data_IF_113433754798
#
_entry.id   IF_113433754798
#
_cell.length_a   1.000
_cell.length_b   1.000
_cell.length_c   1.000
_cell.angle_alpha   90.00
_cell.angle_beta   90.00
_cell.angle_gamma   90.00
#
_symmetry.space_group_name_H-M   'P 1'
#
loop_
_entity.id
_entity.type
_entity.pdbx_description
1 polymer ?
#
# COMPACT_ATOMS: atom_id res chain seq x y z
N UNK A 1 9.01 16.80 11.55
CA UNK A 1 10.28 16.94 12.26
C UNK A 1 11.22 17.14 11.19
N UNK A 2 11.54 18.62 10.80
CA UNK A 2 12.44 19.10 9.85
C UNK A 2 13.33 19.44 10.43
N UNK A 3 14.96 18.47 9.84
CA UNK A 3 15.94 18.28 10.55
C UNK A 3 16.42 19.29 9.73
N UNK A 4 16.81 20.69 10.27
CA UNK A 4 17.73 21.31 9.85
C UNK A 4 18.63 21.24 9.95
N UNK A 5 20.05 20.76 8.76
CA UNK A 5 21.27 20.87 8.92
C UNK A 5 22.44 21.70 7.94
N UNK A 6 23.02 22.35 8.21
CA UNK A 6 24.39 23.24 8.04
C UNK A 6 25.08 21.91 6.59
N UNK A 7 25.90 22.52 5.59
CA UNK A 7 26.36 21.38 4.92
C UNK A 7 27.43 20.62 5.01
N UNK A 8 27.55 20.22 6.59
CA UNK A 8 28.47 18.92 6.82
C UNK A 8 27.95 17.56 6.66
N UNK A 9 28.75 16.87 5.97
CA UNK A 9 28.48 15.39 5.89
C UNK A 9 27.70 14.82 7.11
N UNK A 10 26.54 14.21 6.56
CA UNK A 10 24.99 13.60 7.26
C UNK A 10 26.40 12.36 8.81
N UNK A 11 26.15 12.51 9.53
CA UNK A 11 27.03 11.71 10.68
C UNK A 11 26.41 10.58 10.69
N UNK A 12 27.07 9.70 10.99
CA UNK A 12 27.09 8.67 11.34
C UNK A 12 25.71 7.52 11.81
N UNK A 13 25.46 8.67 12.88
CA UNK A 13 24.50 8.57 13.66
C UNK A 13 23.04 8.67 12.73
N UNK A 14 23.01 9.40 11.93
CA UNK A 14 21.92 10.31 11.34
C UNK A 14 21.53 9.46 10.46
N UNK A 15 22.48 8.78 9.76
CA UNK A 15 22.20 7.65 8.80
C UNK A 15 21.72 6.45 9.73
N UNK A 16 22.35 5.68 10.72
CA UNK A 16 21.33 5.00 11.60
C UNK A 16 20.09 5.15 11.91
N UNK A 17 19.68 6.29 12.40
CA UNK A 17 18.52 7.19 12.43
C UNK A 17 17.25 6.86 11.34
N UNK A 18 17.67 6.95 10.43
CA UNK A 18 16.65 7.09 9.29
C UNK A 18 16.54 5.25 8.74
N UNK A 19 17.45 4.85 8.75
CA UNK A 19 17.51 3.43 8.77
C UNK A 19 16.04 2.59 9.77
N UNK A 20 16.62 3.35 10.54
CA UNK A 20 16.08 2.23 12.20
C UNK A 20 14.45 3.17 11.99
N UNK A 21 13.85 4.24 10.88
CA UNK A 21 12.67 4.58 11.22
C UNK A 21 12.22 4.21 9.80
N UNK A 22 12.68 4.05 8.82
CA UNK A 22 12.43 3.38 7.78
C UNK A 22 11.80 1.77 7.67
N UNK A 23 12.92 1.18 8.84
CA UNK A 23 12.74 -0.20 8.94
C UNK A 23 11.39 -0.63 9.77
N UNK A 24 11.56 0.15 11.21
CA UNK A 24 9.85 -0.12 11.87
C UNK A 24 8.88 0.71 11.31
N UNK A 25 8.77 1.49 10.12
CA UNK A 25 7.85 1.81 9.01
C UNK A 25 7.22 0.83 7.61
N UNK A 26 8.19 0.63 7.50
CA UNK A 26 8.14 -0.03 6.41
C UNK A 26 7.37 -1.68 7.34
N UNK A 27 7.91 -2.00 8.52
CA UNK A 27 7.24 -3.11 8.78
C UNK A 27 6.10 -3.21 9.20
N UNK A 28 5.94 -2.68 9.92
CA UNK A 28 4.40 -2.00 10.43
C UNK A 28 3.22 -2.07 9.36
N UNK A 29 3.93 -1.32 8.50
CA UNK A 29 2.80 -0.34 7.24
C UNK A 29 2.87 -1.95 6.46
N UNK A 30 3.83 -3.00 6.30
CA UNK A 30 3.79 -4.15 5.79
C UNK A 30 2.47 -5.20 6.43
N UNK A 31 2.47 -5.34 7.57
CA UNK A 31 1.94 -6.12 8.42
C UNK A 31 0.41 -5.78 8.34
N UNK A 32 0.33 -4.31 8.36
CA UNK A 32 -1.46 -4.18 8.22
C UNK A 32 -2.20 -4.15 6.91
N UNK A 33 -0.90 -3.96 5.98
CA UNK A 33 -1.68 -4.18 4.43
C UNK A 33 -2.26 -5.52 4.47
N UNK A 34 -1.38 -6.35 4.97
CA UNK A 34 -1.31 -7.84 4.35
C UNK A 34 -2.53 -8.39 5.07
N UNK A 35 -2.67 -7.60 6.56
CA UNK A 35 -4.18 -7.96 7.78
C UNK A 35 -5.34 -7.96 6.48
N UNK A 36 -5.16 -6.95 6.05
CA UNK A 36 -6.07 -6.08 5.15
C UNK A 36 -6.81 -6.98 4.12
N UNK A 37 -5.88 -7.69 3.47
CA UNK A 37 -5.77 -7.91 1.90
C UNK A 37 -6.29 -9.59 2.31
N UNK A 38 -5.23 -10.10 3.55
CA UNK A 38 -6.00 -11.20 3.69
C UNK A 38 -7.20 -11.44 4.34
N UNK A 39 -8.15 -10.32 4.93
CA UNK A 39 -9.24 -10.78 5.53
C UNK A 39 -10.56 -10.39 4.97
N UNK A 40 -10.14 -9.57 3.89
CA UNK A 40 -10.80 -9.23 2.76
C UNK A 40 -11.05 -10.35 1.56
N UNK A 41 -10.23 -11.34 2.04
CA UNK A 41 -9.64 -12.29 0.46
C UNK A 41 -10.76 -13.67 1.00
N UNK A 42 -10.36 -13.74 2.42
CA UNK A 42 -11.17 -14.79 2.98
C UNK A 42 -12.63 -14.03 3.70
N UNK A 43 -12.72 -13.10 3.83
CA UNK A 43 -14.52 -12.73 4.24
C UNK A 43 -15.41 -12.66 3.48
N UNK A 44 -15.10 -12.32 1.87
CA UNK A 44 -15.97 -11.68 1.10
C UNK A 44 -16.93 -13.47 0.34
N UNK A 45 -15.84 -14.00 0.10
CA UNK A 45 -16.45 -15.57 -0.20
C UNK A 45 -17.00 -16.10 0.65
N UNK A 46 -17.23 -15.97 1.62
CA UNK A 46 -17.82 -16.33 2.94
C UNK A 46 -19.28 -15.91 3.23
N UNK A 47 -19.47 -14.60 2.70
CA UNK A 47 -21.07 -13.84 2.65
C UNK A 47 -21.22 -14.07 0.74
N UNK A 48 -20.55 -13.77 0.20
CA UNK A 48 -21.15 -14.44 -0.86
C UNK A 48 -20.36 -14.36 -1.79
N UNK A 49 -20.33 -15.67 -2.69
CA UNK A 49 -19.29 -16.24 -3.46
C UNK A 49 -19.04 -15.78 -4.76
N UNK A 50 -20.39 -15.31 -5.48
CA UNK A 50 -20.52 -15.05 -6.52
C UNK A 50 -20.41 -13.35 -5.95
N UNK A 51 -20.34 -12.14 -4.82
CA UNK A 51 -19.77 -11.36 -5.19
C UNK A 51 -18.18 -11.07 -5.22
N UNK A 52 -17.90 -12.09 -4.38
CA UNK A 52 -16.30 -12.24 -4.67
C UNK A 52 -15.45 -12.64 -6.01
N UNK A 53 -15.95 -13.24 -6.70
CA UNK A 53 -15.93 -13.46 -8.40
C UNK A 53 -15.87 -12.60 -9.04
N UNK A 54 -17.00 -10.65 -8.85
CA UNK A 54 -17.18 -9.89 -9.24
C UNK A 54 -16.01 -9.23 -8.85
N UNK A 55 -16.01 -9.20 -7.21
CA UNK A 55 -14.50 -8.34 -6.98
C UNK A 55 -12.72 -8.88 -7.49
N UNK A 56 -12.75 -9.90 -7.77
CA UNK A 56 -11.77 -11.10 -8.39
C UNK A 56 -11.75 -9.82 -10.07
N UNK A 57 -12.44 -10.14 -10.66
CA UNK A 57 -12.68 -9.65 -12.38
C UNK A 57 -11.97 -8.24 -11.70
N UNK A 58 -13.29 -7.02 -11.09
CA UNK A 58 -12.71 -5.95 -10.23
C UNK A 58 -11.46 -5.85 -9.94
N UNK A 59 -10.52 -6.38 -9.02
CA UNK A 59 -9.27 -5.85 -8.98
C UNK A 59 -8.32 -6.26 -10.01
N UNK A 60 -8.63 -7.27 -10.67
CA UNK A 60 -7.53 -7.81 -11.49
C UNK A 60 -7.62 -6.57 -12.93
N UNK A 61 -8.99 -6.06 -13.62
CA UNK A 61 -8.98 -4.91 -14.40
C UNK A 61 -8.59 -3.61 -14.11
N UNK A 62 -9.05 -3.24 -12.29
CA UNK A 62 -8.84 -2.03 -12.27
C UNK A 62 -7.26 -1.53 -12.08
N UNK A 63 -7.03 -3.03 -10.54
CA UNK A 63 -5.62 -2.65 -10.23
C UNK A 63 -4.33 -3.07 -11.35
N UNK A 64 -4.82 -3.85 -12.62
CA UNK A 64 -3.34 -3.89 -13.50
C UNK A 64 -3.61 -2.43 -13.97
N UNK A 65 -4.93 -1.72 -14.29
CA UNK A 65 -5.01 -0.29 -14.91
C UNK A 65 -4.24 0.24 -14.02
N UNK A 66 -4.33 0.51 -13.10
CA UNK A 66 -3.44 1.50 -11.75
C UNK A 66 -2.38 1.07 -11.63
N UNK A 67 -1.90 -0.24 -11.82
CA UNK A 67 -0.21 -0.37 -11.74
C UNK A 67 0.35 -0.03 -12.74
N UNK A 68 0.21 -0.29 -13.90
CA UNK A 68 0.58 0.68 -14.74
C UNK A 68 0.75 2.13 -15.03
N UNK A 69 -0.31 2.58 -14.88
CA UNK A 69 -1.05 4.12 -14.58
C UNK A 69 0.78 4.71 -13.67
N UNK A 70 0.42 4.25 -12.67
CA UNK A 70 1.41 4.70 -11.31
C UNK A 70 2.53 4.45 -11.90
N UNK A 71 3.17 3.40 -12.57
CA UNK A 71 4.76 2.81 -12.89
C UNK A 71 5.03 3.81 -14.20
N UNK A 72 4.35 4.13 -14.71
CA UNK A 72 4.50 4.84 -16.00
C UNK A 72 4.92 6.72 -15.57
N UNK A 73 3.68 6.75 -14.88
CA UNK A 73 3.25 8.46 -14.37
C UNK A 73 5.00 8.46 -13.29
N UNK A 74 5.23 7.86 -12.74
CA UNK A 74 6.67 8.00 -11.87
C UNK A 74 8.09 7.98 -12.18
N UNK A 75 7.76 6.93 -13.54
CA UNK A 75 8.81 7.02 -14.53
C UNK A 75 8.94 7.81 -15.22
N UNK A 76 7.91 8.58 -15.75
CA UNK A 76 7.98 9.98 -16.71
C UNK A 76 8.42 10.98 -15.75
N UNK A 77 7.79 11.21 -14.76
CA UNK A 77 8.51 12.18 -13.99
C UNK A 77 10.29 11.99 -13.07
N UNK A 78 10.22 10.81 -12.76
CA UNK A 78 12.04 10.92 -12.77
C UNK A 78 13.02 11.14 -13.95
N UNK A 79 12.37 10.50 -15.14
CA UNK A 79 13.36 10.97 -16.27
C UNK A 79 13.34 12.40 -17.14
N UNK A 80 11.74 13.10 -16.74
CA UNK A 80 11.82 14.35 -16.82
C UNK A 80 12.77 15.14 -16.03
N UNK A 81 13.05 14.79 -14.82
CA UNK A 81 14.06 15.12 -13.96
C UNK A 81 15.68 14.96 -14.00
N UNK A 82 15.63 13.86 -14.68
CA UNK A 82 16.69 13.71 -15.40
C UNK A 82 17.63 14.24 -16.47
N UNK A 83 16.60 14.96 -17.30
CA UNK A 83 16.62 15.62 -18.74
C UNK A 83 16.96 16.75 -18.15
N UNK A 84 16.19 17.02 -17.03
CA UNK A 84 16.53 18.97 -16.91
C UNK A 84 18.27 18.57 -15.66
N UNK A 85 18.50 17.58 -15.33
CA UNK A 85 19.55 17.58 -14.64
C UNK A 85 21.14 17.20 -15.52
N UNK A 86 21.05 16.69 -16.53
CA UNK A 86 22.21 15.82 -16.86
C UNK A 86 21.93 16.42 -18.70
N UNK A 87 20.94 16.60 -19.46
CA UNK A 87 20.83 17.08 -20.73
C UNK A 87 20.81 18.72 -20.87
N UNK A 88 19.67 19.67 -19.84
CA UNK A 88 20.20 20.64 -20.07
C UNK A 88 21.04 21.28 -19.04
N UNK A 89 21.30 20.42 -17.80
CA UNK A 89 21.94 21.06 -16.97
C UNK A 89 21.83 22.05 -16.03
N UNK A 90 20.45 22.42 -15.83
CA UNK A 90 19.94 23.24 -15.49
C UNK A 90 19.41 23.13 -13.87
N UNK A 91 20.67 22.48 -12.66
CA UNK A 91 20.17 22.17 -11.53
C UNK A 91 20.74 23.15 -10.80
N UNK A 92 19.90 23.46 -9.82
CA UNK A 92 19.56 24.55 -8.67
C UNK A 92 18.81 25.81 -9.69
N UNK A 93 17.64 25.67 -10.16
CA UNK A 93 16.80 26.22 -10.66
C UNK A 93 15.35 25.94 -10.81
N UNK A 94 14.50 26.97 -10.92
CA UNK A 94 13.28 26.92 -10.48
C UNK A 94 12.41 25.54 -11.32
N UNK A 95 13.17 25.13 -12.46
CA UNK A 95 12.82 23.94 -13.47
C UNK A 95 13.39 22.94 -12.48
N UNK A 96 14.08 22.91 -12.20
CA UNK A 96 14.51 21.77 -11.48
C UNK A 96 14.15 21.65 -9.75
N UNK A 97 13.91 22.53 -9.26
CA UNK A 97 13.24 22.31 -8.32
C UNK A 97 11.47 21.60 -8.71
N UNK A 98 10.68 22.28 -9.34
CA UNK A 98 9.63 21.87 -10.05
C UNK A 98 10.13 20.50 -10.91
N UNK A 99 10.89 19.86 -11.14
CA UNK A 99 10.73 18.44 -11.12
C UNK A 99 11.38 17.74 -9.97
N UNK A 100 11.94 17.91 -9.17
CA UNK A 100 12.30 16.87 -8.23
C UNK A 100 10.85 17.33 -7.62
N UNK A 101 10.17 18.04 -7.58
CA UNK A 101 8.46 18.10 -6.72
C UNK A 101 7.85 16.93 -7.44
N UNK A 102 7.80 16.76 -8.90
CA UNK A 102 7.03 15.80 -9.42
C UNK A 102 7.86 14.43 -9.48
N UNK A 103 9.29 14.13 -9.25
CA UNK A 103 9.88 12.76 -8.59
C UNK A 103 9.21 12.39 -7.78
N UNK A 104 9.43 13.63 -6.49
CA UNK A 104 9.21 12.66 -5.11
C UNK A 104 7.81 12.36 -4.89
N UNK A 105 6.79 12.92 -5.89
CA UNK A 105 5.26 12.09 -6.06
C UNK A 105 5.00 11.00 -6.77
N UNK A 106 6.01 10.84 -7.66
CA UNK A 106 5.94 9.76 -8.18
C UNK A 106 6.99 8.50 -7.62
N UNK A 107 7.73 8.80 -6.91
CA UNK A 107 8.36 7.71 -6.01
C UNK A 107 7.75 6.77 -5.00
N UNK A 108 6.79 7.10 -4.41
CA UNK A 108 5.38 6.62 -4.16
C UNK A 108 5.14 5.14 -5.26
N UNK A 109 3.92 6.11 -6.28
CA UNK A 109 3.73 5.31 -7.33
C UNK A 109 4.63 4.40 -7.83
N UNK A 110 5.85 4.55 -8.70
CA UNK A 110 6.73 3.52 -9.09
C UNK A 110 7.59 2.74 -8.25
N UNK A 111 8.35 3.31 -6.81
CA UNK A 111 8.45 2.29 -6.42
C UNK A 111 7.49 1.50 -5.26
N UNK A 112 6.77 1.76 -4.79
CA UNK A 112 5.71 0.93 -3.98
C UNK A 112 4.40 0.61 -4.36
N UNK A 113 3.69 1.49 -4.77
CA UNK A 113 1.86 1.12 -5.48
C UNK A 113 2.42 0.30 -6.16
N UNK A 114 2.87 0.76 -7.23
CA UNK A 114 2.53 0.16 -8.48
C UNK A 114 3.10 -1.85 -8.53
N UNK A 115 4.19 -1.62 -8.09
CA UNK A 115 4.86 -2.75 -7.97
C UNK A 115 4.06 -3.78 -6.90
N UNK A 116 3.34 -3.29 -5.92
CA UNK A 116 2.57 -4.03 -4.42
C UNK A 116 1.36 -4.31 -5.28
N UNK A 117 0.85 -4.01 -6.43
CA UNK A 117 -0.58 -4.51 -7.10
C UNK A 117 -0.38 -5.71 -7.64
N UNK A 118 0.53 -6.30 -8.53
CA UNK A 118 0.80 -7.69 -8.92
C UNK A 118 0.64 -8.56 -7.85
N UNK A 119 1.20 -8.29 -6.86
CA UNK A 119 1.41 -9.83 -5.52
C UNK A 119 0.00 -9.40 -4.98
N UNK A 120 -0.55 -8.57 -4.97
CA UNK A 120 -2.10 -7.96 -3.99
C UNK A 120 -2.94 -8.81 -5.06
N UNK A 121 -2.97 -8.37 -6.19
CA UNK A 121 -3.89 -9.28 -7.26
C UNK A 121 -3.40 -11.01 -7.11
N UNK A 122 -2.29 -11.52 -7.17
CA UNK A 122 -2.25 -12.75 -7.15
C UNK A 122 -2.16 -13.64 -5.94
N UNK A 123 -2.07 -12.92 -4.86
CA UNK A 123 -2.58 -13.39 -3.37
C UNK A 123 -4.27 -12.99 -3.45
N UNK A 124 -4.80 -12.63 -3.16
CA UNK A 124 -6.15 -12.44 -3.19
C UNK A 124 -6.42 -13.23 -3.91
N UNK A 125 -6.38 -13.65 -5.14
CA UNK A 125 -6.92 -14.85 -6.56
C UNK A 125 -6.81 -15.87 -5.49
N UNK A 126 -5.43 -16.32 -5.28
CA UNK A 126 -5.02 -17.60 -4.75
C UNK A 126 -5.78 -17.76 -3.64
N UNK A 127 -5.84 -17.62 -2.43
CA UNK A 127 -6.36 -17.47 -1.09
C UNK A 127 -8.19 -17.39 -1.21
N UNK A 128 -8.50 -16.08 -2.05
CA UNK A 128 -9.77 -16.20 -2.17
C UNK A 128 -10.08 -17.38 -3.02
N UNK A 129 -9.96 -17.98 -3.68
CA UNK A 129 -10.65 -19.66 -4.63
C UNK A 129 -10.53 -20.37 -3.33
N UNK A 130 -9.65 -20.79 -2.47
CA UNK A 130 -9.42 -21.64 -1.59
C UNK A 130 -10.82 -21.15 -0.99
N UNK A 131 -10.61 -20.17 -0.28
CA UNK A 131 -12.13 -19.59 0.60
C UNK A 131 -13.36 -20.01 0.21
N UNK A 132 -13.33 -19.54 -1.68
CA UNK A 132 -14.67 -20.01 -2.02
C UNK A 132 -15.09 -21.20 -2.01
N UNK A 133 -13.61 -22.26 -1.94
CA UNK A 133 -14.06 -23.58 -2.28
C UNK A 133 -14.87 -23.94 -0.52
N UNK A 134 -13.98 -23.74 0.17
CA UNK A 134 -14.70 -23.46 1.87
C UNK A 134 -16.15 -23.12 1.97
N UNK A 135 -15.93 -21.97 1.40
CA UNK A 135 -17.45 -21.47 1.64
C UNK A 135 -18.87 -22.64 1.43
N UNK A 136 -18.63 -22.74 -0.34
CA UNK A 136 -19.23 -23.79 -1.10
C UNK A 136 -19.71 -24.97 -0.23
N UNK A 137 -18.37 -25.74 0.15
CA UNK A 137 -18.67 -26.87 0.81
C UNK A 137 -19.54 -26.76 1.79
N UNK A 138 -18.88 -25.59 3.27
CA UNK A 138 -19.72 -25.45 3.90
C UNK A 138 -21.35 -25.39 3.88
N UNK A 139 -21.54 -24.66 2.93
CA UNK A 139 -23.09 -24.49 2.78
C UNK A 139 -23.95 -25.96 2.16
N UNK A 140 -22.49 -26.75 1.55
CA UNK A 140 -23.56 -27.82 1.14
C UNK A 140 -23.20 -28.73 1.91
N UNK A 141 -22.64 -28.81 2.87
CA UNK A 141 -22.72 -29.50 4.54
C UNK A 141 -23.63 -29.27 5.39
N UNK A 142 -24.25 -28.07 5.31
CA UNK A 142 -25.21 -27.42 6.74
C UNK A 142 -25.84 -26.05 5.86
N UNK A 143 -26.90 -25.95 5.00
CA UNK A 143 -27.31 -25.05 4.00
C UNK A 143 -28.06 -23.87 5.22
N UNK A 144 -28.40 -24.98 6.52
CA UNK A 144 -29.02 -23.80 7.01
C UNK A 144 -28.66 -23.52 8.45
N UNK A 145 -27.11 -23.59 8.46
CA UNK A 145 -26.51 -22.71 9.29
C UNK A 145 -25.52 -21.88 8.99
N UNK A 146 -25.70 -20.76 10.00
CA UNK A 146 -25.25 -19.31 9.95
C UNK A 146 -23.86 -19.16 9.89
N UNK A 147 -22.94 -20.41 10.41
CA UNK A 147 -21.55 -20.30 10.75
C UNK A 147 -20.74 -19.75 9.53
N UNK A 148 -20.77 -19.76 7.94
CA UNK A 148 -20.39 -19.24 7.05
C UNK A 148 -20.69 -17.57 7.21
N UNK A 149 -21.96 -16.85 7.70
CA UNK A 149 -22.00 -15.88 7.44
C UNK A 149 -21.39 -15.22 9.03
N UNK A 150 -21.12 -15.95 10.17
CA UNK A 150 -20.58 -15.17 11.35
C UNK A 150 -18.90 -14.94 11.17
N UNK A 151 -18.26 -16.32 10.49
CA UNK A 151 -16.68 -16.51 9.77
C UNK A 151 -17.05 -15.02 8.81
N UNK A 152 -17.53 -14.76 8.12
CA UNK A 152 -17.27 -14.17 7.01
C UNK A 152 -17.59 -12.55 7.64
N UNK A 153 -18.51 -12.36 8.62
CA UNK A 153 -18.50 -11.00 9.32
C UNK A 153 -17.36 -10.87 10.08
N UNK A 154 -17.34 -11.78 10.59
CA UNK A 154 -15.70 -11.54 11.83
C UNK A 154 -14.45 -11.24 10.94
N UNK A 155 -14.29 -12.00 9.55
CA UNK A 155 -13.27 -11.32 9.09
C UNK A 155 -13.28 -10.10 8.41
N UNK A 156 -14.61 -9.48 8.15
CA UNK A 156 -14.72 -8.24 7.36
C UNK A 156 -14.49 -7.94 8.65
N UNK A 157 -15.22 -7.44 9.57
CA UNK A 157 -14.78 -6.54 10.84
C UNK A 157 -13.33 -6.42 11.39
N UNK A 158 -12.59 -7.13 11.08
CA UNK A 158 -11.17 -7.11 11.06
C UNK A 158 -10.38 -6.49 9.95
N UNK A 159 -11.18 -6.99 8.74
CA UNK A 159 -10.14 -6.12 7.97
C UNK A 159 -10.46 -4.31 8.08
N UNK A 160 -11.90 -4.31 8.35
CA UNK A 160 -12.01 -2.85 8.55
C UNK A 160 -11.49 -2.00 9.57
N UNK A 161 -11.25 -2.61 10.33
CA UNK A 161 -10.61 -2.24 11.67
C UNK A 161 -8.95 -2.25 11.47
N UNK A 162 -8.49 -3.12 10.75
CA UNK A 162 -6.84 -2.89 10.14
C UNK A 162 -6.93 -1.62 8.91
N UNK A 163 -7.62 -1.66 8.17
CA UNK A 163 -8.15 -0.28 7.41
C UNK A 163 -8.56 1.25 7.82
N UNK A 164 -9.01 0.97 8.97
CA UNK A 164 -9.21 2.13 10.32
C UNK A 164 -7.45 2.70 10.51
N UNK A 165 -7.38 1.48 11.52
CA UNK A 165 -5.69 1.62 11.76
C UNK A 165 -4.16 2.12 11.01
N UNK A 166 -4.88 1.47 9.51
CA UNK A 166 -4.00 1.85 8.84
C UNK A 166 -3.83 3.82 8.26
N UNK A 167 -4.90 4.20 8.01
CA UNK A 167 -4.90 5.69 7.71
C UNK A 167 -5.40 6.57 9.31
N UNK A 168 -5.34 5.70 10.42
CA UNK A 168 -5.17 7.13 11.35
C UNK A 168 -4.49 6.62 12.47
N UNK A 169 -4.38 5.13 12.52
CA UNK A 169 -3.20 4.55 13.65
C UNK A 169 -1.61 4.71 13.57
N UNK A 170 -1.32 4.56 12.31
CA UNK A 170 0.07 4.58 11.67
C UNK A 170 0.16 6.46 11.66
N UNK A 171 -0.64 7.33 11.52
CA UNK A 171 -0.02 9.06 11.71
C UNK A 171 0.87 9.13 12.64
N UNK A 172 1.93 9.87 12.14
CA UNK A 172 3.18 10.42 12.92
C UNK A 172 2.32 11.30 14.27
N UNK A 173 1.92 11.22 15.75
CA UNK A 173 2.03 12.07 16.33
C UNK A 173 2.68 13.45 16.64
N UNK A 174 1.98 14.52 16.19
CA UNK A 174 2.45 15.72 15.95
C UNK A 174 2.97 15.44 17.42
N UNK A 175 4.59 15.76 17.44
CA UNK A 175 5.23 16.33 18.53
C UNK A 175 4.87 17.70 18.89
N UNK A 176 3.91 17.70 20.05
CA UNK A 176 3.92 19.20 20.45
C UNK A 176 4.89 19.94 21.35
N UNK A 177 5.82 20.04 20.97
CA UNK A 177 7.53 20.05 21.22
C UNK A 177 7.45 21.93 20.68
N UNK A 178 6.14 22.27 20.83
CA UNK A 178 6.73 23.80 21.71
C UNK A 178 6.65 23.90 23.24
N UNK A 179 7.84 23.72 23.39
CA UNK A 179 8.65 24.14 24.66
C UNK A 179 9.79 23.28 24.86
N UNK A 180 10.98 24.19 25.19
CA UNK A 180 12.13 23.95 25.80
C UNK A 180 13.07 24.68 25.05
#
# INVERSE_FOLDING_TARGET
MVVKRTPATASIRDSKEVVRICTIYAQRGMLNIFVVVFCFALALPFINSYLFIGYLISIAFFGLYQAIFMANAGGAWDNAKKIVEVDLRMKNTPLHEASVVGDTVGDPFKDTSSVALNPVIKFTTLFGLLAVEIAVTMQKANPESNLRYIIGIVFFLIALIFVYRSFYGMRIPEDSDEQA
#
